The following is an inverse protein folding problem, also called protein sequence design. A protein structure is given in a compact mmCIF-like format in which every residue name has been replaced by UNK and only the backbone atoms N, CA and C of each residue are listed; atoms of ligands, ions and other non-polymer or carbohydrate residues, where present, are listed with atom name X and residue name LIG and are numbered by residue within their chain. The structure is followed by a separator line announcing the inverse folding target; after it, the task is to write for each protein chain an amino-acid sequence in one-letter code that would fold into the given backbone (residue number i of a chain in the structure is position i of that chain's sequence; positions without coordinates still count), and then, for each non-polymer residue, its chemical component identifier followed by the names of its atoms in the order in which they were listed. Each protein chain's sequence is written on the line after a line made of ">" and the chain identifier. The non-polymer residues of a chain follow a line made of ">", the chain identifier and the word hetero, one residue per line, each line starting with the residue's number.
data_IF_393311267071
#
_entry.id   IF_393311267071
#
_cell.length_a   1.000
_cell.length_b   1.000
_cell.length_c   1.000
_cell.angle_alpha   90.00
_cell.angle_beta   90.00
_cell.angle_gamma   90.00
#
_symmetry.space_group_name_H-M   'P 1'
#
loop_
_entity.id
_entity.type
_entity.pdbx_description
1 polymer ?
#
# COMPACT_ATOMS: atom_id res chain seq x y z
N UNK A 1 -2.06 -8.52 10.94
CA UNK A 1 -0.85 -8.95 9.91
C UNK A 1 -1.25 -7.71 8.42
N UNK A 2 -2.68 -7.36 8.31
CA UNK A 2 -3.25 -7.32 6.98
C UNK A 2 -2.58 -5.94 6.53
N UNK A 3 -1.40 -5.24 7.32
CA UNK A 3 -1.04 -3.97 6.95
C UNK A 3 0.27 -4.35 5.72
N UNK A 4 0.51 -5.30 6.09
CA UNK A 4 1.49 -5.74 5.39
C UNK A 4 1.24 -6.19 4.03
N UNK A 5 0.35 -7.05 3.70
CA UNK A 5 -0.40 -6.89 2.38
C UNK A 5 -0.64 -6.40 1.79
N UNK A 6 -1.04 -5.01 2.45
CA UNK A 6 -1.78 -4.37 1.57
C UNK A 6 -0.74 -2.73 1.48
N UNK A 7 0.29 -3.13 2.43
CA UNK A 7 1.30 -2.39 1.39
C UNK A 7 2.18 -2.95 0.30
N UNK A 8 2.06 -4.11 -0.04
CA UNK A 8 2.68 -4.88 -0.58
C UNK A 8 1.33 -4.72 -2.14
N UNK A 9 0.52 -4.64 -1.93
CA UNK A 9 -0.35 -4.05 -3.16
C UNK A 9 -0.57 -2.63 -3.89
N UNK A 10 0.23 -1.80 -2.75
CA UNK A 10 -0.04 -0.78 -2.81
C UNK A 10 1.67 -0.12 -2.69
N UNK A 11 2.27 -0.41 -3.64
CA UNK A 11 3.97 0.15 -3.27
C UNK A 11 4.24 1.07 -3.09
N UNK A 12 3.68 1.83 -3.89
CA UNK A 12 3.79 3.38 -4.18
C UNK A 12 2.72 4.54 -3.68
N UNK A 13 2.09 4.01 -2.62
CA UNK A 13 1.29 5.01 -1.21
C UNK A 13 2.30 3.93 -0.32
N UNK A 14 1.81 5.51 0.87
CA UNK A 14 2.02 5.55 2.07
C UNK A 14 0.44 6.06 3.69
N UNK A 15 0.96 5.56 4.52
CA UNK A 15 -0.08 5.56 4.96
C UNK A 15 0.59 6.69 6.66
N UNK A 16 -0.40 7.56 6.92
CA UNK A 16 -0.25 8.72 8.20
C UNK A 16 -1.40 8.29 9.17
N UNK A 17 -1.14 7.77 10.41
CA UNK A 17 -2.37 8.22 11.49
C UNK A 17 -2.20 9.73 11.89
N UNK A 18 -3.28 10.66 12.39
CA UNK A 18 -2.89 11.51 12.57
C UNK A 18 -4.19 12.14 13.77
N UNK A 19 -3.76 12.18 15.05
CA UNK A 19 -4.92 12.42 16.06
C UNK A 19 -5.20 13.37 15.68
N UNK A 20 -6.68 13.90 15.99
CA UNK A 20 -7.04 15.45 16.72
C UNK A 20 -6.58 16.04 17.78
N UNK A 21 -6.47 16.98 17.72
CA UNK A 21 -5.62 17.98 19.27
C UNK A 21 -6.73 18.55 19.81
N UNK A 22 -7.63 17.78 19.79
CA UNK A 22 -8.46 18.40 20.92
C UNK A 22 -8.98 17.50 22.11
N UNK A 23 -8.71 16.26 22.63
CA UNK A 23 -8.73 15.25 23.19
C UNK A 23 -10.09 14.27 23.08
N UNK A 24 -9.90 14.50 22.01
CA UNK A 24 -11.45 13.93 21.08
C UNK A 24 -11.40 12.11 21.10
N UNK A 25 -9.76 11.80 21.14
CA UNK A 25 -9.50 10.71 20.69
C UNK A 25 -9.89 10.16 18.96
N UNK A 26 -9.99 11.27 18.11
CA UNK A 26 -10.86 11.20 16.77
C UNK A 26 -9.38 11.09 15.76
N UNK A 27 -9.71 9.92 14.99
CA UNK A 27 -7.87 10.14 14.03
C UNK A 27 -8.29 10.05 12.63
N UNK A 28 -7.62 10.85 11.99
CA UNK A 28 -7.31 10.40 10.87
C UNK A 28 -6.53 9.98 10.01
N UNK A 29 -7.13 8.57 9.33
CA UNK A 29 -5.90 8.29 8.67
C UNK A 29 -6.08 8.57 7.02
N UNK A 30 -4.85 9.09 6.72
CA UNK A 30 -4.12 9.11 5.18
C UNK A 30 -4.11 8.53 4.53
N UNK A 31 -3.72 8.23 3.07
CA UNK A 31 -3.05 7.43 2.52
C UNK A 31 -2.67 8.21 1.16
N UNK A 32 -1.71 8.09 0.62
CA UNK A 32 -1.08 9.11 0.00
C UNK A 32 -0.19 8.88 -0.75
N UNK A 33 -0.26 8.77 -2.09
CA UNK A 33 0.03 8.03 -3.27
C UNK A 33 1.70 8.73 -3.63
N UNK A 34 2.87 8.38 -4.15
CA UNK A 34 3.82 8.85 -4.64
C UNK A 34 3.59 10.21 -5.79
N UNK A 35 2.47 9.62 -6.93
CA UNK A 35 1.97 10.32 -7.88
C UNK A 35 1.91 11.88 -7.30
N UNK A 36 1.79 12.28 -5.72
CA UNK A 36 1.67 13.53 -5.69
C UNK A 36 -0.03 14.00 -6.03
N UNK A 37 -0.86 13.40 -6.46
CA UNK A 37 -2.55 13.71 -6.70
C UNK A 37 -3.13 12.88 -6.11
N UNK A 38 -2.96 11.77 -6.17
CA UNK A 38 -4.30 10.79 -5.18
C UNK A 38 -4.09 10.45 -3.60
N UNK A 39 -5.03 11.00 -2.96
CA UNK A 39 -4.95 10.62 -1.72
C UNK A 39 -6.75 10.37 -1.01
N UNK A 40 -6.04 9.49 -0.18
CA UNK A 40 -7.84 9.44 0.41
C UNK A 40 -7.39 9.75 1.94
N UNK A 41 -8.38 9.81 2.87
CA UNK A 41 -8.53 10.40 4.04
C UNK A 41 -9.92 9.12 5.01
N UNK A 42 -9.82 8.99 6.33
CA UNK A 42 -10.54 7.82 6.69
C UNK A 42 -10.80 8.32 8.48
N UNK A 43 -11.71 9.23 8.81
CA UNK A 43 -12.37 9.89 10.18
C UNK A 43 -12.39 9.33 10.75
N UNK A 44 -11.83 8.65 11.48
CA UNK A 44 -12.34 7.86 13.04
C UNK A 44 -12.60 8.84 13.91
N UNK A 45 -14.03 8.31 14.16
CA UNK A 45 -14.42 8.69 15.60
C UNK A 45 -14.79 8.05 16.42
N UNK A 46 -14.64 7.90 17.61
CA UNK A 46 -14.98 7.03 19.31
C UNK A 46 -16.29 6.78 18.76
N UNK A 47 -16.53 5.75 19.39
CA UNK A 47 -18.04 5.11 19.84
C UNK A 47 -19.13 5.10 18.45
N UNK A 48 -18.47 5.32 17.13
CA UNK A 48 -19.21 5.15 15.69
C UNK A 48 -19.12 3.77 15.68
N UNK A 49 -19.98 3.42 14.41
CA UNK A 49 -19.75 1.90 13.61
C UNK A 49 -19.21 2.21 12.01
N UNK A 50 -19.44 3.61 11.60
CA UNK A 50 -19.47 4.01 10.75
C UNK A 50 -18.50 5.38 10.85
N UNK A 51 -17.57 5.15 9.60
CA UNK A 51 -16.24 6.43 9.16
C UNK A 51 -16.76 7.24 7.57
N UNK A 52 -16.41 8.32 8.01
CA UNK A 52 -16.13 9.54 6.30
C UNK A 52 -15.28 8.82 5.98
N UNK A 53 -15.42 8.57 4.34
CA UNK A 53 -14.24 8.27 3.95
C UNK A 53 -13.92 9.66 2.63
N UNK A 54 -13.17 10.17 2.70
CA UNK A 54 -13.15 11.44 1.20
C UNK A 54 -11.65 10.85 0.58
N UNK A 55 -11.68 10.86 -0.58
CA UNK A 55 -10.95 10.60 -1.40
C UNK A 55 -10.68 11.60 -2.52
N UNK A 56 -9.53 11.29 -3.44
CA UNK A 56 -9.33 12.16 -4.44
C UNK A 56 -8.16 12.02 -5.48
N UNK A 57 -8.19 12.01 -6.88
CA UNK A 57 -7.03 11.97 -7.41
C UNK A 57 -7.50 10.85 -8.99
N UNK A 58 -6.92 10.45 -9.59
CA UNK A 58 -7.08 9.12 -10.68
C UNK A 58 -6.75 8.03 -10.29
N UNK A 59 -6.09 7.54 -9.40
CA UNK A 59 -6.85 6.79 -8.11
C UNK A 59 -7.38 6.79 -6.76
N UNK A 60 -8.40 5.74 -6.57
CA UNK A 60 -9.12 5.61 -5.40
C UNK A 60 -8.60 4.58 -4.15
N UNK A 61 -7.85 5.21 -3.56
CA UNK A 61 -7.15 4.65 -2.57
C UNK A 61 -7.17 3.63 -1.61
N UNK A 62 -8.44 4.48 -1.33
CA UNK A 62 -9.25 3.81 -0.33
C UNK A 62 -9.82 2.15 -0.95
N UNK A 63 -10.42 2.37 -1.84
CA UNK A 63 -11.10 1.39 -2.98
C UNK A 63 -9.88 0.28 -2.92
N UNK A 64 -8.72 0.69 -3.19
CA UNK A 64 -7.77 -0.09 -3.96
C UNK A 64 -6.95 -0.83 -2.31
N UNK A 65 -7.31 -0.14 -1.38
CA UNK A 65 -6.51 -0.59 0.01
C UNK A 65 -7.82 -1.97 0.63
N UNK A 66 -8.67 -1.70 0.76
CA UNK A 66 -9.98 -2.82 0.83
C UNK A 66 -9.77 -3.67 -0.16
N UNK A 67 -9.66 -3.16 -1.43
CA UNK A 67 -9.25 -4.99 -2.14
C UNK A 67 -8.31 -5.54 -1.98
N UNK A 68 -7.07 -4.36 -1.38
CA UNK A 68 -5.80 -5.62 -1.46
C UNK A 68 -6.20 -6.14 0.10
N UNK A 69 -7.13 -5.40 1.23
CA UNK A 69 -7.52 -6.40 2.77
C UNK A 69 -8.24 -7.58 1.96
N UNK A 70 -9.36 -7.31 1.24
CA UNK A 70 -10.30 -8.31 1.13
C UNK A 70 -9.26 -9.56 0.20
N UNK A 71 -8.53 -9.15 -0.68
CA UNK A 71 -7.98 -10.52 -0.85
C UNK A 71 -7.14 -10.91 -0.03
N UNK A 72 -6.48 -10.29 0.90
CA UNK A 72 -5.79 -10.82 2.57
C UNK A 72 -6.44 -11.66 2.98
N UNK A 73 -8.16 -11.13 3.17
CA UNK A 73 -8.74 -11.98 3.95
C UNK A 73 -9.48 -13.54 3.23
N UNK A 74 -9.56 -13.47 2.14
CA UNK A 74 -9.31 -14.55 1.48
C UNK A 74 -8.51 -15.29 1.34
N UNK A 75 -7.09 -14.81 1.45
CA UNK A 75 -5.94 -15.93 1.44
C UNK A 75 -6.05 -16.56 3.12
N UNK A 76 -7.54 -16.41 3.95
CA UNK A 76 -7.13 -16.94 5.55
C UNK A 76 -6.19 -16.24 6.38
N UNK A 77 -6.01 -14.84 5.95
CA UNK A 77 -5.47 -14.14 7.11
C UNK A 77 -4.12 -14.51 7.23
N UNK A 78 -3.14 -14.74 6.45
CA UNK A 78 -1.98 -14.86 6.52
C UNK A 78 -1.10 -14.08 7.38
N UNK A 79 -0.52 -14.83 8.51
CA UNK A 79 0.67 -13.89 8.83
C UNK A 79 1.94 -13.83 8.08
N UNK A 80 2.53 -12.87 8.03
CA UNK A 80 3.47 -12.15 7.72
C UNK A 80 4.95 -12.84 7.69
N UNK A 81 5.24 -13.84 8.39
CA UNK A 81 6.11 -15.22 8.37
C UNK A 81 5.79 -16.08 7.66
N UNK A 82 4.62 -16.41 6.74
CA UNK A 82 4.31 -17.01 6.01
C UNK A 82 4.89 -16.94 4.60
N UNK A 83 5.06 -15.09 4.42
CA UNK A 83 5.63 -15.00 3.07
C UNK A 83 7.20 -15.02 2.93
N UNK A 84 7.48 -14.91 2.03
CA UNK A 84 8.60 -15.40 2.03
C UNK A 84 9.23 -14.18 0.73
N UNK A 85 10.86 -14.38 0.10
CA UNK A 85 10.92 -13.12 -0.73
C UNK A 85 12.14 -13.94 -1.50
N UNK A 86 12.11 -13.48 -2.87
CA UNK A 86 13.05 -14.25 -3.75
C UNK A 86 13.85 -13.34 -4.98
N UNK A 87 14.69 -12.85 -4.72
CA UNK A 87 15.42 -11.67 -5.26
C UNK A 87 15.96 -12.29 -6.69
N UNK A 88 15.72 -12.15 -8.09
CA UNK A 88 16.44 -12.62 -9.65
C UNK A 88 17.27 -12.02 -10.14
N UNK A 89 17.95 -12.07 -11.21
CA UNK A 89 17.83 -10.94 -12.33
C UNK A 89 16.51 -10.53 -12.94
N UNK A 90 16.07 -11.12 -12.96
CA UNK A 90 14.52 -10.37 -13.55
C UNK A 90 13.59 -9.85 -12.74
N UNK A 91 14.29 -9.82 -11.41
CA UNK A 91 13.04 -8.95 -10.29
C UNK A 91 13.39 -9.31 -8.84
N UNK A 92 12.46 -9.07 -8.07
CA UNK A 92 12.05 -9.20 -6.91
C UNK A 92 11.14 -9.32 -7.18
N UNK A 93 10.38 -10.58 -6.36
CA UNK A 93 8.79 -11.25 -5.80
C UNK A 93 8.49 -11.34 -4.44
N UNK A 94 7.77 -11.62 -3.93
CA UNK A 94 7.15 -12.06 -2.98
C UNK A 94 5.96 -13.32 -2.72
N UNK A 95 6.23 -13.66 -1.84
CA UNK A 95 5.38 -15.01 -2.43
C UNK A 95 4.71 -15.31 -0.96
N UNK A 96 3.42 -16.22 -0.71
CA UNK A 96 2.85 -17.10 0.08
C UNK A 96 3.00 -18.39 0.07
N UNK A 97 3.66 -19.11 1.05
CA UNK A 97 4.03 -20.25 1.55
C UNK A 97 5.40 -20.89 0.25
N UNK A 98 4.99 -20.81 -0.85
CA UNK A 98 6.02 -21.61 -1.99
C UNK A 98 5.99 -20.49 -2.85
N UNK A 99 7.50 -20.59 -3.64
CA UNK A 99 7.89 -19.31 -4.56
C UNK A 99 6.88 -19.69 -5.48
N UNK A 100 5.99 -20.34 -5.74
CA UNK A 100 4.89 -20.79 -6.86
C UNK A 100 3.60 -19.71 -6.75
N UNK A 101 3.51 -19.54 -5.40
CA UNK A 101 2.36 -18.43 -5.19
C UNK A 101 2.70 -17.10 -4.98
N UNK A 102 2.95 -16.26 -6.13
CA UNK A 102 3.73 -15.00 -6.02
C UNK A 102 2.56 -14.38 -5.40
N UNK A 103 2.24 -13.13 -4.70
CA UNK A 103 1.49 -12.07 -3.95
C UNK A 103 1.87 -10.83 -4.68
N UNK A 104 3.31 -10.30 -4.56
CA UNK A 104 3.59 -9.15 -5.07
C UNK A 104 5.31 -9.23 -6.00
N UNK A 105 5.05 -8.24 -6.99
CA UNK A 105 6.13 -8.53 -7.87
C UNK A 105 6.66 -6.93 -8.61
N UNK A 106 8.52 -6.90 -8.13
CA UNK A 106 8.43 -5.84 -9.09
C UNK A 106 9.52 -6.37 -9.95
N UNK A 107 9.85 -6.07 -11.51
CA UNK A 107 10.48 -6.52 -12.53
C UNK A 107 11.78 -5.54 -12.53
N UNK A 108 13.15 -6.04 -12.27
CA UNK A 108 13.85 -5.23 -12.30
C UNK A 108 14.00 -4.22 -13.86
N UNK A 109 13.57 -2.78 -13.06
CA UNK A 109 13.70 -1.74 -13.87
C UNK A 109 15.39 -1.63 -14.64
N UNK A 110 15.19 -2.13 -16.07
CA UNK A 110 16.50 -1.99 -17.06
C UNK A 110 17.22 -0.10 -16.47
N UNK A 111 18.03 0.02 -15.55
CA UNK A 111 18.46 1.18 -15.32
C UNK A 111 18.56 2.04 -16.75
N UNK A 112 17.54 3.36 -16.97
CA UNK A 112 18.12 4.49 -18.27
C UNK A 112 19.50 4.29 -18.70
N UNK A 113 19.27 3.72 -19.94
CA UNK A 113 21.04 3.94 -20.29
C UNK A 113 21.50 5.54 -20.77
N UNK A 114 22.44 5.90 -19.89
CA UNK A 114 22.39 7.99 -19.37
C UNK A 114 22.14 8.51 -20.92
N UNK A 115 21.40 9.23 -21.01
CA UNK A 115 21.55 10.29 -21.83
C UNK A 115 23.20 10.78 -21.55
N UNK A 116 23.70 11.24 -22.72
CA UNK A 116 25.07 11.53 -22.35
C UNK A 116 24.58 13.17 -22.35
N UNK A 117 25.29 13.80 -21.19
CA UNK A 117 25.70 15.05 -20.68
C UNK A 117 25.82 15.99 -21.62
N UNK A 118 24.90 16.58 -22.77
CA UNK A 118 25.55 17.69 -23.49
C UNK A 118 25.27 18.61 -22.81
N UNK A 119 26.94 18.92 -22.55
CA UNK A 119 27.02 20.81 -21.62
C UNK A 119 26.44 21.52 -22.80
N UNK A 120 26.23 22.75 -22.48
CA UNK A 120 26.25 23.56 -22.88
C UNK A 120 26.06 25.08 -22.17
#
# INVERSE_FOLDING_TARGET
>A
MALFYVGLALPDAWHLAVNANDDSGEVTLWILADDRSSWAAADYTPDQDTYLVTQYGPRKLWDEAEAAYRVWDQMGRPDRDRAGISVTHDGQYVWLDTEEQVISGSPTHAAPMGRPLINR
#
